data_IF_384647068621
#
_entry.id   IF_384647068621
#
_cell.length_a   1.000
_cell.length_b   1.000
_cell.length_c   1.000
_cell.angle_alpha   90.00
_cell.angle_beta   90.00
_cell.angle_gamma   90.00
#
_symmetry.space_group_name_H-M   'P 1'
#
loop_
_entity.id
_entity.type
_entity.pdbx_description
1 polymer ?
#
# COMPACT_ATOMS: atom_id res chain seq x y z
N UNK A 1 -11.41 14.74 4.49
CA UNK A 1 -9.95 15.30 4.44
C UNK A 1 -9.48 13.87 3.84
N UNK A 2 -8.16 13.81 2.86
CA UNK A 2 -7.75 12.54 2.38
C UNK A 2 -6.01 12.86 3.18
N UNK A 3 -5.56 11.34 3.73
CA UNK A 3 -4.03 11.62 4.28
C UNK A 3 -3.28 10.55 3.02
N UNK A 4 -1.89 11.18 3.05
CA UNK A 4 -1.01 10.33 2.31
C UNK A 4 -0.17 9.54 2.83
N UNK A 5 -0.04 8.36 2.17
CA UNK A 5 1.38 7.20 3.09
C UNK A 5 2.13 6.83 1.87
N UNK A 6 3.52 6.74 2.09
CA UNK A 6 4.55 6.11 1.37
C UNK A 6 4.19 4.53 0.89
N UNK A 7 4.40 4.53 -0.35
CA UNK A 7 4.38 3.00 -0.71
C UNK A 7 6.16 2.74 -0.99
N UNK A 8 6.57 1.46 -0.16
CA UNK A 8 7.83 1.30 -0.74
C UNK A 8 7.79 -0.49 -1.53
N UNK A 9 8.83 -0.18 -2.52
CA UNK A 9 8.81 -1.75 -3.01
C UNK A 9 10.56 -2.37 -2.72
N UNK A 10 10.93 -2.78 -1.96
CA UNK A 10 12.36 -2.96 -0.63
C UNK A 10 12.67 -4.58 -1.60
N UNK A 11 11.64 -4.76 -2.65
CA UNK A 11 11.99 -6.76 -3.47
C UNK A 11 12.19 -6.14 -4.82
N UNK A 12 11.76 -7.04 -6.13
CA UNK A 12 12.20 -6.87 -7.08
C UNK A 12 10.98 -5.59 -8.09
N UNK A 13 11.38 -5.56 -8.87
CA UNK A 13 10.08 -4.79 -9.60
C UNK A 13 9.19 -5.39 -10.28
N UNK A 14 7.73 -4.78 -10.59
CA UNK A 14 6.36 -5.39 -10.53
C UNK A 14 5.37 -4.58 -10.56
N UNK A 15 4.07 -5.42 -10.67
CA UNK A 15 2.89 -4.69 -10.48
C UNK A 15 2.67 -5.04 -8.27
N UNK A 16 2.48 -3.55 -7.91
CA UNK A 16 2.25 -3.73 -6.74
C UNK A 16 0.31 -2.97 -6.52
N UNK A 17 0.00 -3.67 -5.59
CA UNK A 17 -1.61 -3.37 -5.19
C UNK A 17 -1.66 -3.09 -3.87
N UNK A 18 -2.15 -2.10 -3.56
CA UNK A 18 -2.06 -1.23 -1.82
C UNK A 18 -3.89 -1.26 -1.82
N UNK A 19 -4.67 -2.14 -0.89
CA UNK A 19 -5.36 -2.33 -0.32
C UNK A 19 -5.61 -1.21 0.90
N UNK A 20 -6.42 -0.33 1.20
CA UNK A 20 -7.15 0.31 2.24
C UNK A 20 -8.27 -0.30 2.75
N UNK A 21 -8.40 -0.41 4.15
CA UNK A 21 -9.45 -1.29 4.39
C UNK A 21 -9.83 0.55 5.37
N UNK A 22 -11.21 0.16 5.07
CA UNK A 22 -11.96 1.59 5.48
C UNK A 22 -12.76 1.29 6.50
N UNK A 23 -13.37 0.29 6.33
CA UNK A 23 -14.34 -0.38 7.55
C UNK A 23 -14.18 -1.97 7.34
N UNK A 24 -15.05 -2.73 8.39
CA UNK A 24 -15.28 -4.19 8.25
C UNK A 24 -15.30 -4.82 7.24
N UNK A 25 -16.10 -4.08 6.41
CA UNK A 25 -16.69 -4.54 5.69
C UNK A 25 -16.61 -3.88 4.20
N UNK A 26 -15.56 -2.76 4.12
CA UNK A 26 -15.38 -2.07 2.88
C UNK A 26 -13.63 -2.08 3.02
N UNK A 27 -13.36 -2.35 1.22
CA UNK A 27 -12.24 -2.55 1.09
C UNK A 27 -11.80 -1.71 0.05
N UNK A 28 -10.96 -0.32 -0.18
CA UNK A 28 -10.35 -0.43 -1.24
C UNK A 28 -9.22 0.21 -1.85
N UNK A 29 -8.90 -0.06 -3.44
CA UNK A 29 -7.87 -0.55 -3.87
C UNK A 29 -7.28 1.19 -4.01
N UNK A 30 -5.72 1.58 -3.30
CA UNK A 30 -5.61 2.61 -3.41
C UNK A 30 -4.15 2.99 -3.89
N UNK A 31 -3.84 1.77 -4.50
CA UNK A 31 -2.42 1.41 -5.29
C UNK A 31 -2.73 0.53 -6.51
N UNK A 32 -2.49 0.21 -7.54
CA UNK A 32 -2.33 -0.62 -8.39
C UNK A 32 -1.74 -0.06 -9.85
N UNK A 33 0.05 -0.49 -9.43
CA UNK A 33 0.85 0.42 -10.37
C UNK A 33 1.86 -0.53 -10.44
N UNK A 34 2.81 -0.52 -11.98
CA UNK A 34 3.99 -1.06 -11.53
C UNK A 34 4.86 0.06 -10.87
N UNK A 35 6.33 -0.85 -10.21
CA UNK A 35 6.93 -0.16 -8.92
C UNK A 35 8.05 -0.59 -9.47
N UNK A 36 9.36 0.07 -9.45
CA UNK A 36 11.11 -0.61 -9.94
C UNK A 36 11.15 -1.20 -8.87
N UNK A 37 12.06 -1.34 -8.71
CA UNK A 37 12.71 -1.93 -7.14
C UNK A 37 13.49 -0.56 -6.38
N UNK A 38 13.29 -0.51 -5.08
CA UNK A 38 13.71 0.29 -4.46
C UNK A 38 12.75 1.47 -4.59
N UNK A 39 11.56 1.46 -5.33
CA UNK A 39 10.64 2.58 -6.26
C UNK A 39 9.60 3.42 -4.35
N UNK A 40 9.86 4.47 -4.47
CA UNK A 40 8.75 4.89 -3.04
C UNK A 40 8.00 6.11 -4.13
N UNK A 41 6.38 5.76 -3.36
CA UNK A 41 5.15 6.03 -4.22
C UNK A 41 4.34 6.66 -3.09
N UNK A 42 4.10 8.25 -3.37
CA UNK A 42 3.05 8.49 -2.45
C UNK A 42 1.48 8.27 -2.98
N UNK A 43 0.93 7.84 -1.99
CA UNK A 43 -0.62 7.40 -2.64
C UNK A 43 -1.79 7.98 -1.15
N UNK A 44 -2.63 8.97 -2.40
CA UNK A 44 -3.63 9.24 -0.93
C UNK A 44 -4.82 8.64 -1.08
N UNK A 45 -4.87 8.34 0.35
CA UNK A 45 -6.06 7.99 1.07
C UNK A 45 -7.16 8.48 1.47
N UNK A 46 -8.47 7.43 1.56
CA UNK A 46 -9.25 8.25 1.82
C UNK A 46 -9.51 8.31 3.16
N UNK A 47 -10.12 9.62 4.04
CA UNK A 47 -10.56 9.57 4.80
C UNK A 47 -9.72 10.08 6.23
N UNK A 48 -9.74 9.70 7.32
CA UNK A 48 -8.87 10.17 8.47
C UNK A 48 -8.07 8.47 8.38
N UNK A 49 -6.51 8.98 8.89
CA UNK A 49 -5.66 7.95 9.63
C UNK A 49 -6.03 8.10 10.76
N UNK A 50 -5.52 6.70 11.82
CA UNK A 50 -4.46 5.28 10.90
C UNK A 50 -5.22 4.73 10.31
N UNK A 51 -5.21 3.89 9.57
CA UNK A 51 -5.76 2.89 8.75
C UNK A 51 -5.14 1.63 8.50
N UNK A 52 -5.66 0.47 8.38
CA UNK A 52 -5.13 -0.80 7.97
C UNK A 52 -4.72 -0.92 6.35
N UNK A 53 -3.90 -1.43 6.08
CA UNK A 53 -3.48 -0.96 4.89
C UNK A 53 -2.67 -2.97 4.93
N UNK A 54 -2.73 -3.21 3.27
CA UNK A 54 -2.65 -4.58 2.85
C UNK A 54 -1.96 -4.50 1.56
N UNK A 55 -0.97 -5.28 1.00
CA UNK A 55 -0.45 -5.30 -0.26
C UNK A 55 -0.14 -6.39 -1.02
N UNK A 56 -0.27 -6.43 -2.17
CA UNK A 56 0.34 -7.52 -3.10
C UNK A 56 1.26 -7.43 -4.23
N UNK A 57 2.58 -8.16 -3.98
CA UNK A 57 3.25 -8.10 -5.51
C UNK A 57 2.76 -8.89 -6.58
N UNK A 58 2.10 -8.93 -7.38
CA UNK A 58 1.39 -9.51 -8.62
C UNK A 58 2.51 -10.22 -9.09
N UNK A 59 3.89 -9.64 -9.60
CA UNK A 59 4.71 -10.40 -10.41
C UNK A 59 5.64 -11.62 -9.22
N UNK A 60 5.65 -11.89 -8.13
CA UNK A 60 5.86 -12.61 -7.16
C UNK A 60 4.74 -13.69 -6.65
N UNK A 61 3.47 -12.65 -6.94
CA UNK A 61 2.32 -13.57 -5.91
C UNK A 61 2.79 -13.38 -4.45
N UNK A 62 3.54 -12.65 -3.84
CA UNK A 62 3.96 -12.15 -2.55
C UNK A 62 2.87 -11.07 -1.65
N UNK A 63 2.40 -11.32 -0.42
CA UNK A 63 1.69 -10.07 -0.01
C UNK A 63 1.77 -9.80 1.16
N UNK A 64 1.75 -9.12 1.75
CA UNK A 64 1.62 -8.55 3.13
C UNK A 64 0.43 -8.97 3.66
N UNK A 65 0.11 -8.95 5.17
CA UNK A 65 -0.19 -8.77 6.11
C UNK A 65 -0.96 -7.27 6.47
N UNK A 66 -2.11 -6.74 7.30
CA UNK A 66 -2.64 -5.22 7.54
C UNK A 66 -1.57 -4.97 8.65
N UNK A 67 -1.58 -3.99 7.86
CA UNK A 67 -0.27 -2.72 8.62
C UNK A 67 -1.33 -1.80 9.07
N UNK A 68 -1.27 -1.38 10.08
CA UNK A 68 -2.08 0.21 10.48
C UNK A 68 -0.82 1.36 9.97
N UNK A 69 -1.31 2.20 9.59
CA UNK A 69 -0.75 3.38 8.69
C UNK A 69 -1.29 4.57 9.48
N UNK A 70 -0.33 5.63 9.57
CA UNK A 70 -0.76 6.86 9.75
C UNK A 70 -0.68 8.02 8.76
N UNK A 71 -0.48 9.03 8.69
CA UNK A 71 0.03 10.35 7.77
C UNK A 71 1.35 10.16 7.76
N UNK A 72 1.91 9.81 6.54
CA UNK A 72 3.10 10.37 6.12
C UNK A 72 4.18 8.63 6.74
N UNK A 73 3.38 8.10 6.63
CA UNK A 73 3.94 6.43 7.11
C UNK A 73 4.49 5.99 5.65
N UNK A 74 5.36 5.18 5.84
CA UNK A 74 5.84 3.74 4.72
C UNK A 74 5.67 2.65 4.62
N UNK A 75 4.40 1.87 4.46
CA UNK A 75 4.27 0.62 3.96
C UNK A 75 5.25 0.25 2.64
N UNK A 76 5.96 -0.80 3.63
CA UNK A 76 7.13 -2.18 2.80
C UNK A 76 6.33 -2.75 1.84
N UNK A 77 6.47 -3.26 0.39
CA UNK A 77 6.18 -4.59 0.09
C UNK A 77 7.63 -4.96 -0.17
N UNK A 78 7.54 -6.15 0.06
CA UNK A 78 8.78 -7.08 0.25
C UNK A 78 8.45 -8.26 -0.54
N UNK A 79 9.07 -8.19 -1.98
CA UNK A 79 8.70 -9.09 -2.70
C UNK A 79 10.34 -10.10 -3.21
#
# INVERSE_FOLDING_TARGET
MAFQINVQNDGQEGTVVVTERVNLNERLVVLDGFMDAGEVLAVDCRGNADKEFTWLHKATNMSGGPETLGHGDTLRVNS
#
